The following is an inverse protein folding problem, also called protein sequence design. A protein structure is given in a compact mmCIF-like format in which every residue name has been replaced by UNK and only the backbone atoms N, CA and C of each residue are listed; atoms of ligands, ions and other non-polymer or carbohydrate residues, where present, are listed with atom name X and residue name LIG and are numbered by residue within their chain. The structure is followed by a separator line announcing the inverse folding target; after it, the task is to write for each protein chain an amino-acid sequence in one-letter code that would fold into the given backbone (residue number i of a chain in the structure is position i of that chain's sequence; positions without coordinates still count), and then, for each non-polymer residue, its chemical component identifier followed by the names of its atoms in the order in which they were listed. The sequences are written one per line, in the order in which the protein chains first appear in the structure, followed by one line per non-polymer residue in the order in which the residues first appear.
data_IF_520587523585
#
_entry.id   IF_520587523585
#
_cell.length_a   1.000
_cell.length_b   1.000
_cell.length_c   1.000
_cell.angle_alpha   90.00
_cell.angle_beta   90.00
_cell.angle_gamma   90.00
#
_symmetry.space_group_name_H-M   'P 1'
#
loop_
_entity.id
_entity.type
_entity.pdbx_description
1 polymer ?
#
# COMPACT_ATOMS: atom_id res chain seq x y z
N UNK A 1 -17.56 15.48 10.86
CA UNK A 1 -17.09 16.54 9.78
C UNK A 1 -15.76 17.14 9.82
N UNK A 2 -15.53 17.45 9.14
CA UNK A 2 -14.37 18.56 9.26
C UNK A 2 -13.62 18.99 10.67
N UNK A 3 -14.33 19.28 10.99
CA UNK A 3 -13.59 20.34 11.94
C UNK A 3 -12.91 19.40 13.26
N UNK A 4 -13.17 18.16 13.25
CA UNK A 4 -12.24 17.49 14.56
C UNK A 4 -11.11 17.21 14.04
N UNK A 5 -10.77 16.50 12.86
CA UNK A 5 -9.37 16.49 12.20
C UNK A 5 -8.66 17.73 12.21
N UNK A 6 -9.19 19.06 12.02
CA UNK A 6 -8.31 19.88 12.45
C UNK A 6 -8.10 20.44 13.89
N UNK A 7 -8.84 20.20 14.81
CA UNK A 7 -7.72 20.36 16.34
C UNK A 7 -7.61 19.05 16.97
N UNK A 8 -7.06 17.83 16.00
CA UNK A 8 -6.22 17.09 16.79
C UNK A 8 -4.55 17.84 15.84
N UNK A 9 -4.59 18.10 15.09
CA UNK A 9 -3.63 18.42 14.39
C UNK A 9 -2.93 19.73 14.85
N UNK A 10 -3.76 20.55 16.09
CA UNK A 10 -3.29 21.66 16.53
C UNK A 10 -2.50 21.68 17.79
N UNK A 11 -2.69 20.12 18.32
CA UNK A 11 -2.07 19.70 19.44
C UNK A 11 -0.48 19.16 19.40
N UNK A 12 -0.28 18.96 17.67
CA UNK A 12 1.14 18.63 17.41
C UNK A 12 2.08 20.11 17.64
N UNK A 13 3.82 19.90 17.93
CA UNK A 13 4.49 20.52 17.81
C UNK A 13 4.73 20.95 16.17
N UNK A 14 5.06 22.15 15.84
CA UNK A 14 5.26 22.73 14.95
C UNK A 14 5.98 21.83 13.92
N UNK A 15 7.33 21.30 14.37
CA UNK A 15 8.43 20.26 13.85
C UNK A 15 7.33 19.13 13.47
N UNK A 16 6.86 18.33 14.52
CA UNK A 16 5.93 16.91 14.13
C UNK A 16 4.80 17.47 12.70
N UNK A 17 3.91 18.20 13.28
CA UNK A 17 2.96 18.85 12.04
C UNK A 17 3.73 18.65 10.54
N UNK A 18 4.92 19.70 10.50
CA UNK A 18 5.81 19.52 9.21
C UNK A 18 6.14 18.39 9.00
N UNK A 19 6.58 17.43 9.91
CA UNK A 19 7.26 15.97 9.39
C UNK A 19 6.29 15.17 9.04
N UNK A 20 4.70 15.05 9.70
CA UNK A 20 3.20 14.56 9.97
C UNK A 20 3.21 14.99 7.88
N UNK A 21 2.95 16.23 7.70
CA UNK A 21 2.60 16.95 6.76
C UNK A 21 3.53 16.53 5.20
N UNK A 22 4.65 16.45 5.53
CA UNK A 22 5.97 15.58 4.68
C UNK A 22 5.66 14.80 4.50
N UNK A 23 5.34 13.45 5.15
CA UNK A 23 5.13 12.01 4.61
C UNK A 23 4.04 12.24 4.28
N UNK A 24 2.94 12.75 4.79
CA UNK A 24 1.10 12.44 3.91
C UNK A 24 1.86 12.78 2.38
N UNK A 25 2.11 14.39 2.22
CA UNK A 25 2.55 14.87 1.12
C UNK A 25 3.08 13.90 -0.24
N UNK A 26 4.53 13.46 0.58
CA UNK A 26 4.98 12.39 -0.25
C UNK A 26 4.36 11.00 -0.96
N UNK A 27 3.13 10.60 0.26
CA UNK A 27 2.57 9.31 -0.16
C UNK A 27 1.46 9.43 -1.03
N UNK A 28 1.04 11.12 -0.87
CA UNK A 28 -0.01 11.78 -2.12
C UNK A 28 0.82 12.03 -3.42
N UNK A 29 1.52 12.55 -3.44
CA UNK A 29 2.64 12.92 -4.82
C UNK A 29 3.39 11.33 -5.29
N UNK A 30 3.52 10.47 -4.97
CA UNK A 30 3.71 9.00 -4.90
C UNK A 30 2.69 8.59 -6.04
N UNK A 31 1.53 8.42 -4.92
CA UNK A 31 0.25 8.17 -5.62
C UNK A 31 -0.30 8.57 -7.28
N UNK A 32 0.17 10.22 -6.85
CA UNK A 32 -0.37 11.25 -8.09
C UNK A 32 0.44 10.57 -8.92
N UNK A 33 1.76 10.36 -8.96
CA UNK A 33 3.16 10.38 -10.09
C UNK A 33 2.37 8.65 -10.61
N UNK A 34 2.46 7.53 -9.72
CA UNK A 34 2.11 6.50 -10.00
C UNK A 34 0.69 6.56 -10.62
N UNK A 35 -0.37 7.17 -10.88
CA UNK A 35 -1.85 7.13 -11.60
C UNK A 35 -1.61 7.53 -12.71
N UNK A 36 -0.42 9.02 -13.00
CA UNK A 36 -0.42 9.83 -14.08
C UNK A 36 0.71 8.68 -15.12
N UNK A 37 1.51 8.15 -14.44
CA UNK A 37 2.58 6.88 -15.28
C UNK A 37 1.73 6.38 -15.52
N UNK A 38 1.00 5.60 -15.42
CA UNK A 38 0.30 4.39 -15.62
C UNK A 38 -1.14 4.80 -16.61
N UNK A 39 -1.94 5.23 -16.28
CA UNK A 39 -2.23 6.08 -17.60
C UNK A 39 -2.06 5.97 -18.68
N UNK A 40 -0.89 6.68 -19.02
CA UNK A 40 0.26 6.91 -20.19
C UNK A 40 0.69 5.48 -20.78
N UNK A 41 1.24 4.52 -19.65
CA UNK A 41 1.72 2.93 -19.78
C UNK A 41 0.59 2.35 -20.86
N UNK A 42 -0.54 2.05 -19.64
CA UNK A 42 -1.64 1.07 -20.55
C UNK A 42 -2.10 1.69 -21.76
N UNK A 43 -2.08 3.24 -22.22
CA UNK A 43 -2.22 3.82 -23.63
C UNK A 43 -1.51 3.54 -24.57
N UNK A 44 -0.19 3.33 -24.18
CA UNK A 44 0.90 3.40 -25.51
C UNK A 44 1.21 1.69 -25.76
N UNK A 45 0.45 0.87 -24.93
CA UNK A 45 0.54 -0.78 -25.09
C UNK A 45 -0.69 -1.67 -26.17
N UNK A 46 -1.84 -0.79 -25.49
CA UNK A 46 -3.07 -1.63 -25.90
C UNK A 46 -2.82 -1.55 -27.45
N UNK A 47 -2.23 -0.77 -28.15
CA UNK A 47 -2.07 -0.58 -29.65
C UNK A 47 -0.97 -0.96 -30.42
N UNK A 48 -0.54 -2.63 -29.99
CA UNK A 48 0.92 -3.03 -30.56
C UNK A 48 0.19 -4.89 -31.07
N UNK A 49 0.70 -5.13 -31.94
CA UNK A 49 0.07 -6.55 -32.27
C UNK A 49 0.68 -7.51 -30.93
N UNK A 50 -0.38 -8.21 -30.44
CA UNK A 50 -0.58 -9.06 -29.52
C UNK A 50 -0.27 -10.44 -30.57
N UNK A 51 0.52 -11.50 -30.65
CA UNK A 51 0.81 -12.78 -30.88
C UNK A 51 0.78 -13.72 -30.02
N UNK A 52 -0.83 -14.60 -30.05
CA UNK A 52 -0.81 -15.71 -29.87
C UNK A 52 -0.16 -16.82 -29.48
N UNK A 53 0.43 -17.61 -28.98
CA UNK A 53 0.50 -18.82 -28.16
C UNK A 53 2.19 -18.99 -27.29
N UNK A 54 1.12 -20.03 -26.44
CA UNK A 54 2.58 -20.74 -25.53
C UNK A 54 1.84 -22.04 -25.43
N UNK A 55 2.20 -23.18 -26.05
CA UNK A 55 1.69 -24.51 -25.49
C UNK A 55 1.64 -25.23 -24.25
N UNK A 56 2.02 -24.41 -23.27
CA UNK A 56 2.34 -25.26 -21.98
C UNK A 56 0.95 -25.13 -21.65
N UNK A 57 0.45 -26.77 -21.03
CA UNK A 57 -0.91 -26.81 -20.94
C UNK A 57 -1.12 -25.85 -19.22
N UNK A 58 -2.35 -25.41 -19.43
CA UNK A 58 -2.78 -24.32 -18.29
C UNK A 58 -2.00 -23.06 -17.59
N UNK A 59 -1.30 -22.42 -18.64
CA UNK A 59 -0.67 -21.18 -18.54
C UNK A 59 -0.47 -20.51 -19.76
N UNK A 60 -1.57 -19.56 -20.32
CA UNK A 60 -1.25 -18.62 -21.76
C UNK A 60 -0.77 -17.52 -21.18
N UNK A 61 0.49 -16.96 -22.42
CA UNK A 61 1.14 -16.04 -22.31
C UNK A 61 0.40 -15.24 -23.70
N UNK A 62 0.43 -14.09 -23.62
CA UNK A 62 0.30 -13.06 -24.95
C UNK A 62 0.84 -11.99 -24.85
N UNK A 63 1.79 -11.59 -25.50
CA UNK A 63 2.67 -10.71 -25.13
C UNK A 63 3.97 -10.71 -26.38
N UNK A 64 5.36 -9.82 -25.98
CA UNK A 64 6.32 -9.67 -26.91
C UNK A 64 6.98 -10.59 -26.36
N UNK A 65 8.26 -11.07 -27.57
CA UNK A 65 9.26 -12.55 -26.87
C UNK A 65 10.26 -11.54 -27.75
N UNK A 66 11.53 -11.61 -26.93
CA UNK A 66 12.99 -11.72 -27.40
C UNK A 66 13.28 -12.87 -28.42
N UNK A 67 14.32 -12.39 -29.55
CA UNK A 67 14.81 -13.13 -30.54
C UNK A 67 15.13 -15.09 -30.10
N UNK A 68 15.33 -14.79 -28.43
CA UNK A 68 15.67 -16.09 -28.31
C UNK A 68 13.83 -16.78 -27.64
N UNK A 69 13.10 -16.10 -28.04
CA UNK A 69 11.43 -16.56 -26.84
C UNK A 69 11.24 -16.08 -25.97
N UNK A 70 12.51 -15.50 -25.06
CA UNK A 70 11.95 -14.87 -23.52
C UNK A 70 10.50 -13.94 -23.60
N UNK A 71 10.02 -13.85 -22.56
CA UNK A 71 8.63 -13.07 -22.37
C UNK A 71 9.50 -11.66 -22.10
N UNK A 72 9.16 -10.44 -23.09
CA UNK A 72 9.83 -9.16 -23.36
C UNK A 72 9.01 -8.35 -23.44
N UNK A 73 9.06 -6.79 -22.97
CA UNK A 73 8.10 -5.93 -22.73
C UNK A 73 6.26 -6.54 -22.69
N UNK A 74 5.60 -6.08 -22.99
CA UNK A 74 4.29 -6.04 -22.38
C UNK A 74 3.75 -7.07 -22.66
N UNK A 75 2.96 -8.12 -22.30
CA UNK A 75 2.43 -9.15 -21.71
C UNK A 75 1.73 -9.60 -20.86
N UNK A 76 0.16 -10.38 -21.31
CA UNK A 76 -0.83 -11.11 -20.45
C UNK A 76 -0.21 -12.33 -20.36
N UNK A 77 -0.77 -12.96 -19.08
CA UNK A 77 -0.37 -14.08 -18.46
C UNK A 77 -1.65 -14.78 -17.70
N UNK A 78 -1.91 -15.50 -18.20
CA UNK A 78 -2.85 -16.30 -17.33
C UNK A 78 -2.33 -17.27 -17.09
N UNK A 79 -2.37 -17.85 -15.45
CA UNK A 79 -2.30 -19.27 -14.36
C UNK A 79 -3.24 -20.08 -14.53
N UNK A 80 -2.77 -21.10 -14.36
CA UNK A 80 -3.83 -22.19 -13.96
C UNK A 80 -4.43 -22.42 -12.87
N UNK A 81 -4.41 -21.77 -12.09
CA UNK A 81 -5.44 -21.53 -10.95
C UNK A 81 -6.45 -20.38 -11.41
N UNK A 82 -6.11 -19.38 -12.29
CA UNK A 82 -7.28 -18.85 -13.10
C UNK A 82 -6.57 -17.31 -13.25
N UNK A 83 -5.86 -17.31 -11.91
CA UNK A 83 -5.19 -15.69 -11.58
C UNK A 83 -4.76 -15.35 -13.10
N UNK A 84 -4.54 -14.06 -12.99
CA UNK A 84 -3.95 -13.16 -14.34
C UNK A 84 -2.79 -11.87 -13.85
N UNK A 85 -1.73 -12.23 -14.75
CA UNK A 85 -1.00 -10.72 -14.58
C UNK A 85 -0.93 -10.51 -15.88
N UNK A 86 -0.96 -8.65 -16.37
CA UNK A 86 -1.27 -8.05 -17.03
C UNK A 86 0.22 -6.98 -16.86
N UNK A 87 1.40 -7.06 -17.45
CA UNK A 87 2.14 -5.56 -17.52
C UNK A 87 3.97 -6.37 -17.95
N UNK A 88 4.84 -5.68 -17.52
CA UNK A 88 6.05 -5.50 -18.04
C UNK A 88 7.07 -6.74 -17.97
N UNK A 89 7.51 -7.57 -18.82
CA UNK A 89 8.24 -8.51 -18.67
C UNK A 89 9.72 -7.89 -19.15
N UNK A 90 10.41 -8.96 -18.47
CA UNK A 90 11.99 -8.69 -18.57
C UNK A 90 12.59 -10.08 -18.91
N UNK A 91 13.42 -10.70 -19.40
CA UNK A 91 13.91 -12.07 -19.73
C UNK A 91 13.18 -13.20 -18.84
N UNK A 92 11.80 -13.35 -19.27
CA UNK A 92 10.40 -14.26 -18.56
C UNK A 92 10.57 -13.42 -17.33
N UNK A 93 10.87 -12.66 -16.80
CA UNK A 93 10.24 -12.22 -15.19
C UNK A 93 9.83 -10.73 -15.39
N UNK A 94 8.45 -10.80 -14.52
CA UNK A 94 8.07 -9.85 -14.34
C UNK A 94 8.86 -8.82 -13.57
N UNK A 95 9.27 -7.16 -14.51
CA UNK A 95 10.24 -6.33 -13.77
C UNK A 95 9.67 -5.49 -14.98
N UNK A 96 8.98 -3.89 -13.37
CA UNK A 96 8.57 -2.95 -14.15
C UNK A 96 6.94 -3.23 -13.57
N UNK A 97 6.46 -1.98 -14.39
CA UNK A 97 4.69 -2.25 -13.80
C UNK A 97 3.94 -3.54 -14.65
N UNK A 98 3.09 -3.62 -13.44
CA UNK A 98 2.19 -4.55 -14.10
C UNK A 98 0.76 -4.53 -12.93
N UNK A 99 -0.33 -5.53 -13.12
CA UNK A 99 -1.41 -5.58 -12.47
C UNK A 99 -1.58 -7.02 -12.15
N UNK A 100 -1.61 -8.04 -11.33
CA UNK A 100 -1.88 -9.14 -10.64
C UNK A 100 -3.36 -9.15 -10.52
N UNK A 101 -4.67 -10.36 -10.86
CA UNK A 101 -5.43 -9.99 -10.15
C UNK A 101 -5.69 -11.78 -9.77
N UNK A 102 -5.52 -11.85 -8.32
CA UNK A 102 -5.86 -13.05 -7.86
C UNK A 102 -7.19 -14.04 -8.44
N UNK A 103 -7.47 -15.14 -8.28
CA UNK A 103 -8.16 -15.33 -7.90
C UNK A 103 -9.53 -15.49 -7.47
N UNK A 104 -9.36 -15.01 -6.16
CA UNK A 104 -10.45 -14.88 -5.37
C UNK A 104 -10.84 -13.27 -5.04
N UNK A 105 -10.11 -12.56 -6.19
CA UNK A 105 -10.51 -11.13 -6.77
C UNK A 105 -9.77 -10.36 -5.64
N UNK A 106 -8.32 -10.33 -4.90
CA UNK A 106 -7.78 -9.66 -4.60
C UNK A 106 -7.20 -8.88 -6.03
N UNK A 107 -6.33 -7.70 -5.95
CA UNK A 107 -5.57 -7.24 -7.26
C UNK A 107 -4.48 -6.37 -6.36
N UNK A 108 -3.41 -6.95 -7.12
CA UNK A 108 -2.17 -5.54 -6.68
C UNK A 108 -2.17 -5.02 -8.41
N UNK A 109 -1.71 -3.70 -8.28
CA UNK A 109 -1.64 -2.76 -9.54
C UNK A 109 0.08 -2.15 -8.90
N UNK A 110 0.85 -2.39 -9.22
CA UNK A 110 2.09 -1.58 -8.76
C UNK A 110 3.65 -1.76 -9.44
N UNK A 111 4.71 -1.66 -9.23
CA UNK A 111 5.72 -2.38 -9.53
C UNK A 111 6.15 -3.43 -8.54
N UNK A 112 7.16 -4.06 -10.00
CA UNK A 112 7.82 -5.29 -9.78
C UNK A 112 9.09 -5.59 -9.91
N UNK A 113 9.82 -6.16 -9.09
CA UNK A 113 11.28 -6.36 -9.67
C UNK A 113 11.13 -7.92 -9.24
N UNK A 114 11.52 -8.68 -10.39
CA UNK A 114 12.17 -9.99 -10.58
C UNK A 114 11.15 -10.75 -9.81
N UNK A 115 10.09 -10.86 -10.38
CA UNK A 115 8.84 -11.48 -9.92
C UNK A 115 8.08 -11.38 -8.78
N UNK A 116 8.73 -10.43 -8.25
CA UNK A 116 8.49 -9.76 -6.50
C UNK A 116 7.57 -8.41 -6.84
N UNK A 117 6.71 -7.96 -6.12
CA UNK A 117 6.25 -6.69 -5.78
C UNK A 117 7.29 -5.65 -4.89
N UNK A 118 8.04 -4.87 -5.74
CA UNK A 118 9.08 -3.92 -5.18
C UNK A 118 8.25 -2.35 -5.76
N UNK A 119 8.40 -1.32 -4.71
CA UNK A 119 8.74 -0.31 -5.40
C UNK A 119 6.99 0.53 -4.92
N UNK A 120 6.55 1.23 -5.37
CA UNK A 120 4.98 1.56 -5.42
C UNK A 120 3.96 0.59 -5.90
N UNK A 121 2.79 0.05 -5.03
CA UNK A 121 1.80 -0.35 -5.34
C UNK A 121 0.87 -0.11 -4.31
N UNK A 122 -0.48 -0.52 -4.97
CA UNK A 122 -2.24 -0.54 -4.62
C UNK A 122 -2.00 -1.99 -3.98
N UNK A 123 -3.17 -2.20 -3.54
CA UNK A 123 -2.97 -3.72 -2.80
C UNK A 123 -4.74 -3.66 -2.49
N UNK A 124 -5.74 -4.18 -3.40
CA UNK A 124 -7.10 -4.13 -3.14
C UNK A 124 -7.44 -5.47 -2.92
N UNK A 125 -7.94 -5.99 -1.41
CA UNK A 125 -8.46 -7.14 -1.78
C UNK A 125 -10.08 -7.30 -1.85
N UNK A 126 -10.52 -8.32 -2.03
CA UNK A 126 -11.76 -8.64 -2.57
C UNK A 126 -13.10 -8.40 -1.21
N UNK A 127 -12.69 -8.44 -0.13
CA UNK A 127 -13.46 -7.57 0.25
C UNK A 127 -13.53 -6.36 0.94
N UNK A 128 -12.65 -5.50 0.04
CA UNK A 128 -12.53 -4.06 0.03
C UNK A 128 -11.56 -3.10 1.00
N UNK A 129 -10.77 -3.92 1.35
CA UNK A 129 -9.84 -3.34 2.10
C UNK A 129 -9.27 -2.75 0.36
N UNK A 130 -7.92 -2.08 0.84
CA UNK A 130 -6.75 -1.32 0.10
C UNK A 130 -5.74 -0.89 0.97
N UNK A 131 -4.71 -1.04 0.73
CA UNK A 131 -3.76 -0.97 0.64
C UNK A 131 -2.96 -0.38 -0.53
N UNK A 132 -2.20 1.36 0.02
CA UNK A 132 -0.89 1.86 -0.89
C UNK A 132 -0.04 2.03 -0.08
N UNK A 133 0.87 1.83 -1.00
CA UNK A 133 2.39 2.24 -0.20
C UNK A 133 3.22 1.65 -0.87
N UNK A 134 5.17 1.48 -0.03
CA UNK A 134 6.15 0.99 -0.66
C UNK A 134 5.69 -0.31 0.12
N UNK A 135 6.80 -1.45 -1.14
CA UNK A 135 6.91 -2.80 -1.27
C UNK A 135 8.42 -3.29 -1.34
N UNK A 136 8.70 -3.98 -0.33
CA UNK A 136 10.00 -4.85 -0.95
C UNK A 136 9.96 -6.28 -0.98
N UNK A 137 9.91 -7.04 -1.23
CA UNK A 137 10.05 -8.67 -1.56
C UNK A 137 8.70 -8.83 -1.71
N UNK A 138 7.66 -8.87 -2.02
CA UNK A 138 5.86 -8.86 -1.60
C UNK A 138 5.68 -8.71 -0.20
N UNK A 139 6.16 -7.58 0.43
CA UNK A 139 6.12 -7.27 2.04
C UNK A 139 5.76 -5.64 1.71
N UNK A 140 4.57 -4.90 2.34
CA UNK A 140 4.64 -4.25 2.99
C UNK A 140 5.99 -3.35 3.47
N UNK A 141 6.38 -2.14 2.78
CA UNK A 141 7.23 -1.88 3.63
C UNK A 141 7.68 0.09 3.24
N UNK A 142 8.17 0.72 4.72
CA UNK A 142 8.44 2.12 4.55
C UNK A 142 7.05 2.77 4.94
N UNK A 143 6.60 3.81 4.37
CA UNK A 143 5.63 4.71 3.87
C UNK A 143 4.41 3.98 3.27
N UNK A 144 2.82 4.02 4.66
CA UNK A 144 1.73 3.38 3.41
C UNK A 144 0.47 3.88 4.14
N UNK A 145 -0.51 3.81 3.57
CA UNK A 145 -2.02 3.72 3.53
C UNK A 145 -2.52 2.83 3.85
N UNK A 146 -3.29 2.53 4.56
CA UNK A 146 -4.49 0.99 4.50
C UNK A 146 -5.73 2.04 4.79
N UNK A 147 -6.79 1.22 3.94
CA UNK A 147 -8.36 1.49 4.45
C UNK A 147 -9.44 0.18 4.63
N UNK A 148 -9.57 0.03 5.80
CA UNK A 148 -10.42 -1.07 6.01
C UNK A 148 -11.81 -1.13 5.38
N UNK A 149 -12.35 -2.50 5.35
CA UNK A 149 -13.72 -2.11 4.83
C UNK A 149 -14.69 -1.68 5.90
N UNK A 150 -14.45 -1.56 7.18
CA UNK A 150 -15.17 -0.85 8.00
C UNK A 150 -14.81 0.41 7.99
N UNK A 151 -14.28 1.00 6.92
CA UNK A 151 -13.47 2.64 7.07
C UNK A 151 -12.54 2.72 8.24
N UNK A 152 -12.09 2.32 8.82
CA UNK A 152 -10.87 2.65 9.90
C UNK A 152 -9.78 2.83 8.80
N UNK A 153 -8.63 3.19 9.43
CA UNK A 153 -7.49 3.96 8.35
C UNK A 153 -6.12 3.97 8.86
N UNK A 154 -5.54 3.37 8.42
CA UNK A 154 -3.67 3.51 8.89
C UNK A 154 -3.25 4.21 7.99
N UNK A 155 -2.54 5.69 8.60
CA UNK A 155 -1.30 6.04 7.48
C UNK A 155 -0.67 6.06 8.59
N UNK A 156 1.12 5.66 8.10
CA UNK A 156 2.25 5.38 8.87
C UNK A 156 3.59 4.19 8.41
N UNK A 157 4.36 4.38 8.87
CA UNK A 157 5.47 2.70 8.95
C UNK A 157 5.05 1.81 8.82
N UNK A 158 5.59 1.12 7.95
CA UNK A 158 5.66 -0.38 7.50
C UNK A 158 7.14 -1.29 7.58
N UNK A 159 7.02 -2.36 8.68
CA UNK A 159 8.24 -2.92 8.14
C UNK A 159 7.95 -4.57 7.83
N UNK A 160 8.47 -4.89 7.14
CA UNK A 160 8.07 -6.60 6.48
C UNK A 160 6.92 -6.39 6.64
N UNK A 161 5.43 -6.17 6.62
CA UNK A 161 4.70 -6.36 6.35
C UNK A 161 3.30 -5.82 7.90
N UNK A 162 4.35 -5.15 8.55
CA UNK A 162 3.71 -4.87 9.75
C UNK A 162 3.67 -3.70 9.98
N UNK A 163 3.01 -2.65 10.81
CA UNK A 163 2.96 -1.41 11.38
C UNK A 163 3.36 -1.49 12.21
N UNK A 164 5.65 -0.75 11.91
CA UNK A 164 6.42 -0.51 12.59
C UNK A 164 6.91 0.97 12.28
N UNK A 165 7.21 1.29 13.65
CA UNK A 165 7.59 3.10 13.54
C UNK A 165 6.50 3.69 13.88
N UNK A 166 6.62 5.42 13.38
CA UNK A 166 5.54 6.42 13.58
C UNK A 166 3.77 5.53 12.72
N UNK A 167 2.91 6.35 13.22
CA UNK A 167 1.36 6.33 12.64
C UNK A 167 0.58 6.58 13.30
N UNK A 168 -0.69 6.77 11.84
CA UNK A 168 -1.49 7.17 12.90
C UNK A 168 -2.83 5.93 12.32
N UNK A 169 -3.40 5.67 13.56
CA UNK A 169 -5.01 5.00 13.04
C UNK A 169 -6.17 6.20 13.39
N UNK A 170 -6.94 5.85 12.45
CA UNK A 170 -8.33 6.25 12.82
C UNK A 170 -9.14 5.06 12.56
N UNK A 171 -10.12 4.70 13.97
CA UNK A 171 -10.98 3.64 13.70
C UNK A 171 -12.27 4.36 13.05
N UNK A 172 -13.31 3.37 12.96
CA UNK A 172 -14.28 3.62 12.49
C UNK A 172 -15.64 4.32 13.45
N UNK A 173 -15.40 4.18 14.84
CA UNK A 173 -16.24 4.91 15.46
C UNK A 173 -15.74 6.30 15.94
N UNK A 174 -14.91 6.93 14.82
CA UNK A 174 -13.84 8.08 14.84
C UNK A 174 -12.66 8.46 16.23
N UNK A 175 -12.67 7.63 16.92
CA UNK A 175 -11.67 7.74 17.94
C UNK A 175 -10.10 7.47 17.53
N UNK A 176 -8.93 7.95 17.59
CA UNK A 176 -7.98 7.98 16.71
C UNK A 176 -6.48 7.89 17.61
N UNK A 177 -5.90 7.03 17.20
CA UNK A 177 -4.42 6.74 17.57
C UNK A 177 -3.00 7.39 16.92
N UNK A 178 -2.06 8.26 17.51
CA UNK A 178 -1.34 8.92 17.19
C UNK A 178 0.13 8.21 17.80
N UNK A 179 0.90 7.77 17.44
CA UNK A 179 2.35 7.48 18.55
C UNK A 179 2.72 6.28 17.50
N UNK A 180 3.95 5.87 18.48
CA UNK A 180 4.70 4.77 18.06
C UNK A 180 3.90 3.06 18.10
N UNK A 181 4.63 2.33 16.45
CA UNK A 181 3.95 0.76 16.58
C UNK A 181 5.30 0.08 16.44
N UNK A 182 4.82 -1.46 16.92
CA UNK A 182 5.76 -2.41 17.04
C UNK A 182 5.15 -3.35 16.55
N UNK A 183 5.57 -3.74 15.26
CA UNK A 183 4.97 -5.56 14.60
C UNK A 183 3.23 -5.17 14.96
N UNK A 184 2.83 -4.35 14.77
CA UNK A 184 1.45 -4.43 14.66
C UNK A 184 0.41 -3.72 15.88
N UNK A 185 1.33 -3.74 16.53
CA UNK A 185 1.40 -3.39 18.07
C UNK A 185 1.32 -1.47 18.87
N UNK A 186 0.39 -0.84 19.01
CA UNK A 186 0.93 0.21 19.83
C UNK A 186 1.56 -0.32 20.92
N UNK A 187 3.13 0.53 20.76
CA UNK A 187 3.99 0.46 21.98
C UNK A 187 4.83 2.19 21.97
N UNK A 188 5.60 2.33 23.00
CA UNK A 188 6.49 3.38 22.89
C UNK A 188 5.00 4.20 23.82
N UNK A 189 5.57 6.15 22.74
CA UNK A 189 4.73 6.77 23.13
C UNK A 189 3.64 7.53 22.12
N UNK A 190 2.17 8.27 22.80
CA UNK A 190 1.58 8.25 22.15
C UNK A 190 0.44 9.09 22.45
N UNK A 191 -0.50 9.60 21.57
CA UNK A 191 -1.78 9.86 22.07
C UNK A 191 -3.03 9.22 21.44
N UNK A 192 -4.05 8.87 22.40
CA UNK A 192 -5.32 8.88 21.73
C UNK A 192 -6.25 9.67 22.21
N UNK A 193 -7.23 10.06 21.15
CA UNK A 193 -8.29 10.75 20.92
C UNK A 193 -9.15 10.13 20.75
N UNK A 194 -10.47 10.30 22.03
CA UNK A 194 -11.76 10.23 22.18
C UNK A 194 -12.66 10.30 21.29
N UNK A 195 -14.03 10.07 21.29
CA UNK A 195 -14.57 10.63 20.39
C UNK A 195 -15.54 11.74 21.27
N UNK A 196 -15.47 11.40 22.55
CA UNK A 196 -16.06 12.74 23.14
C UNK A 196 -15.41 13.39 23.99
N UNK A 197 -13.77 13.74 22.79
CA UNK A 197 -13.01 14.71 22.98
C UNK A 197 -12.11 14.90 24.28
N UNK A 198 -11.92 13.88 24.94
CA UNK A 198 -10.89 13.57 26.05
C UNK A 198 -9.72 12.90 25.45
N UNK A 199 -8.54 12.98 25.81
CA UNK A 199 -7.36 12.87 24.78
C UNK A 199 -6.34 12.17 26.31
N UNK A 200 -5.95 10.68 25.88
CA UNK A 200 -5.04 10.51 26.58
C UNK A 200 -3.42 10.58 25.98
N UNK A 201 -2.25 11.27 26.65
CA UNK A 201 -1.28 11.89 26.06
C UNK A 201 0.38 10.81 26.78
N UNK A 202 1.04 9.27 26.72
CA UNK A 202 1.44 8.58 27.76
C UNK A 202 2.35 7.36 27.05
N UNK A 203 2.57 7.00 27.72
CA UNK A 203 3.15 5.53 27.49
C UNK A 203 2.06 4.26 26.90
N UNK A 204 2.59 3.35 26.13
CA UNK A 204 1.98 2.30 25.71
C UNK A 204 2.71 1.00 25.95
N UNK A 205 2.45 -0.28 25.98
CA UNK A 205 2.81 -1.07 25.75
C UNK A 205 1.69 -2.06 25.45
N UNK A 206 1.90 -3.13 24.03
CA UNK A 206 1.19 -3.99 23.80
C UNK A 206 -0.43 -3.69 23.99
N UNK A 207 -0.63 -2.56 23.42
CA UNK A 207 -1.75 -2.03 23.12
C UNK A 207 -2.66 -1.56 23.97
N UNK A 208 -2.27 -1.22 25.41
CA UNK A 208 -2.56 -0.91 26.32
C UNK A 208 -1.66 0.25 27.18
N UNK A 209 -2.47 1.14 27.71
CA UNK A 209 -1.90 2.42 28.66
C UNK A 209 -0.87 1.51 29.36
N UNK A 210 0.32 2.29 29.62
CA UNK A 210 1.13 1.75 30.39
C UNK A 210 2.07 3.02 31.33
N UNK A 211 2.61 2.82 32.51
CA UNK A 211 3.77 3.88 33.05
C UNK A 211 2.87 5.28 32.84
N UNK A 212 3.94 6.25 32.63
CA UNK A 212 3.15 7.96 32.58
C UNK A 212 2.31 7.76 31.69
N UNK A 213 1.29 8.94 32.04
CA UNK A 213 0.33 9.31 30.90
C UNK A 213 0.10 10.74 31.49
N UNK A 214 -0.80 11.12 30.69
CA UNK A 214 -1.56 12.59 31.00
C UNK A 214 -3.57 12.34 30.76
N UNK A 215 -4.72 12.39 31.25
CA UNK A 215 -5.50 12.46 30.47
C UNK A 215 -6.26 13.99 30.24
N UNK A 216 -6.63 14.46 29.66
CA UNK A 216 -6.96 15.70 29.49
C UNK A 216 -8.27 15.72 28.98
#
# INVERSE_FOLDING_TARGET
SRTNITQSLNSLSPIEKITLKNKVNKIISAYKRYKRKNQTTISQYTNENITTEDGSPGVEYIGARDSKGNKQGFGIQKMRDGSKFRGIFTNNKVNGWGIYEHKDGDVYRGEYENDRTSGYGEYSHGNGAIYYGYWIDDMQFGIGYEIWSDSSKYSGEYNNGKKDGIGIYLWQDQTMYKGEWKCNNIQGFGIYNYIDGRQYSGEWKNNQMHGYGEFI
#
